data_IF_468608240010
#
_entry.id   IF_468608240010
#
_cell.length_a   1.000
_cell.length_b   1.000
_cell.length_c   1.000
_cell.angle_alpha   90.00
_cell.angle_beta   90.00
_cell.angle_gamma   90.00
#
_symmetry.space_group_name_H-M   'P 1'
#
loop_
_entity.id
_entity.type
_entity.pdbx_description
1 polymer ?
#
# COMPACT_ATOMS: atom_id res chain seq x y z
N UNK A 1 -16.23 -4.64 14.61
CA UNK A 1 -16.35 -5.54 12.90
C UNK A 1 -16.35 -7.40 13.63
N UNK A 2 -16.19 -7.80 12.39
CA UNK A 2 -16.08 -9.36 12.81
C UNK A 2 -14.19 -9.67 12.46
N UNK A 3 -13.81 -10.67 13.50
CA UNK A 3 -12.98 -11.08 13.52
C UNK A 3 -11.68 -11.62 12.17
N UNK A 4 -12.87 -11.83 11.43
CA UNK A 4 -12.17 -12.12 10.07
C UNK A 4 -11.84 -10.79 9.23
N UNK A 5 -12.77 -9.53 9.56
CA UNK A 5 -12.75 -8.23 8.76
C UNK A 5 -11.39 -7.71 9.56
N UNK A 6 -11.30 -7.72 10.62
CA UNK A 6 -10.00 -7.32 11.18
C UNK A 6 -8.83 -7.83 10.85
N UNK A 7 -8.54 -9.71 10.94
CA UNK A 7 -7.15 -9.74 10.32
C UNK A 7 -7.34 -9.38 8.69
N UNK A 8 -8.18 -9.63 7.80
CA UNK A 8 -8.09 -8.55 6.75
C UNK A 8 -7.45 -7.57 6.19
N UNK A 9 -8.00 -6.70 7.50
CA UNK A 9 -7.21 -5.17 7.29
C UNK A 9 -5.72 -5.44 7.85
N UNK A 10 -5.78 -5.89 9.12
CA UNK A 10 -4.65 -6.22 9.82
C UNK A 10 -3.68 -6.58 7.80
N UNK A 11 -3.96 -7.77 7.55
CA UNK A 11 -2.80 -8.15 6.06
C UNK A 11 -3.72 -6.83 4.95
N UNK A 12 -3.98 -6.46 4.93
CA UNK A 12 -3.45 -5.26 4.36
C UNK A 12 -2.51 -4.77 4.46
N UNK A 13 -2.74 -3.77 5.84
CA UNK A 13 -1.99 -3.25 6.31
C UNK A 13 -0.63 -3.14 6.35
N UNK A 14 -0.27 -4.76 6.76
CA UNK A 14 0.90 -5.44 6.31
C UNK A 14 1.36 -5.63 4.90
N UNK A 15 0.44 -5.93 3.89
CA UNK A 15 1.02 -5.17 2.35
C UNK A 15 1.49 -4.48 1.68
N UNK A 16 0.66 -2.97 2.34
CA UNK A 16 0.96 -2.01 2.06
C UNK A 16 2.61 -1.37 2.56
N UNK A 17 2.78 -1.53 3.87
CA UNK A 17 4.54 -1.71 4.37
C UNK A 17 5.17 -2.80 3.91
N UNK A 18 4.77 -3.75 3.17
CA UNK A 18 5.53 -4.72 2.23
C UNK A 18 6.12 -3.86 1.22
N UNK A 19 4.46 -3.16 0.17
CA UNK A 19 4.91 -2.53 -1.21
C UNK A 19 5.60 -1.42 -1.10
N UNK A 20 5.61 -0.42 0.18
CA UNK A 20 6.49 0.30 0.40
C UNK A 20 7.97 0.37 0.72
N UNK A 21 8.25 -0.39 1.38
CA UNK A 21 9.71 -1.19 1.68
C UNK A 21 9.98 -1.43 -0.12
N UNK A 22 9.54 -2.43 -0.76
CA UNK A 22 9.69 -2.28 -2.22
C UNK A 22 10.17 -1.32 -3.01
N UNK A 23 9.10 -0.55 -3.08
CA UNK A 23 9.24 0.67 -3.91
C UNK A 23 10.52 1.74 -3.53
N UNK A 24 10.35 1.93 -1.95
CA UNK A 24 11.18 2.90 -1.47
C UNK A 24 13.23 2.50 -1.54
N UNK A 25 13.00 1.10 -0.27
CA UNK A 25 14.10 0.74 -0.59
C UNK A 25 14.88 -0.76 -1.25
N UNK A 26 13.27 -1.39 -2.25
CA UNK A 26 14.10 -2.78 -3.21
C UNK A 26 15.15 -1.95 -3.98
N UNK A 27 15.93 -3.35 -4.44
CA UNK A 27 16.97 -2.90 -5.33
C UNK A 27 16.12 -2.47 -7.04
N UNK A 28 16.88 -1.98 -7.92
CA UNK A 28 16.01 -1.77 -9.27
C UNK A 28 15.37 -2.78 -9.82
N UNK A 29 16.08 -4.15 -9.81
CA UNK A 29 15.86 -5.28 -10.28
C UNK A 29 14.67 -6.02 -9.87
N UNK A 30 14.48 -5.78 -8.45
CA UNK A 30 13.31 -6.24 -8.08
C UNK A 30 12.46 -5.71 -8.08
N UNK A 31 12.32 -3.98 -8.11
CA UNK A 31 11.22 -3.41 -8.43
C UNK A 31 11.07 -3.31 -9.73
N UNK A 32 11.56 -3.64 -10.90
CA UNK A 32 11.34 -3.52 -12.35
C UNK A 32 10.72 -5.12 -12.57
N UNK A 33 11.32 -6.46 -12.09
CA UNK A 33 10.04 -7.47 -12.16
C UNK A 33 8.53 -7.09 -11.32
N UNK A 34 8.49 -6.84 -9.91
CA UNK A 34 7.72 -6.96 -9.29
C UNK A 34 6.45 -5.40 -9.98
N UNK A 35 7.02 -4.43 -10.32
CA UNK A 35 6.27 -3.55 -10.96
C UNK A 35 5.88 -3.67 -12.89
N UNK A 36 6.82 -4.88 -13.02
CA UNK A 36 6.57 -5.10 -14.64
C UNK A 36 7.33 -3.82 -15.77
N UNK A 37 8.22 -3.09 -14.75
CA UNK A 37 8.86 -1.94 -15.66
C UNK A 37 9.87 -2.11 -15.99
N UNK A 38 10.10 -1.35 -16.92
CA UNK A 38 11.84 -1.65 -18.02
C UNK A 38 13.39 -1.41 -16.75
N UNK A 39 13.79 -2.46 -16.56
CA UNK A 39 14.87 -2.23 -15.95
C UNK A 39 15.85 -0.65 -16.02
N UNK A 40 16.11 -0.44 -17.37
CA UNK A 40 17.07 0.61 -17.65
C UNK A 40 15.89 1.91 -17.46
N UNK A 41 14.53 2.10 -17.45
CA UNK A 41 13.93 3.18 -16.96
C UNK A 41 13.86 3.35 -15.18
N UNK A 42 13.80 1.85 -14.74
CA UNK A 42 13.94 1.67 -12.93
C UNK A 42 14.92 2.87 -12.16
N UNK A 43 16.37 2.62 -13.25
CA UNK A 43 17.23 2.90 -12.80
C UNK A 43 17.55 4.51 -12.59
N UNK A 44 16.85 5.17 -13.62
CA UNK A 44 16.86 6.26 -13.75
C UNK A 44 16.34 7.58 -12.35
N UNK A 45 17.04 8.66 -11.94
CA UNK A 45 16.65 9.10 -10.61
C UNK A 45 15.67 9.58 -10.82
N UNK A 46 15.08 9.90 -11.64
CA UNK A 46 13.30 10.40 -11.16
C UNK A 46 12.29 9.70 -11.26
N UNK A 47 12.79 8.35 -11.92
CA UNK A 47 11.77 6.56 -11.57
C UNK A 47 12.06 6.83 -10.48
N UNK A 48 13.59 6.65 -9.37
CA UNK A 48 13.37 6.46 -8.37
C UNK A 48 12.72 7.30 -7.08
N UNK A 49 13.14 8.31 -7.41
CA UNK A 49 12.23 9.29 -6.72
C UNK A 49 10.44 9.35 -6.71
N UNK A 50 10.35 9.21 -7.84
CA UNK A 50 8.77 8.71 -8.04
C UNK A 50 8.19 7.65 -7.39
N UNK A 51 8.71 6.07 -7.75
CA UNK A 51 8.89 5.18 -6.40
C UNK A 51 8.98 5.22 -4.80
N UNK A 52 9.61 6.36 -4.95
CA UNK A 52 9.85 6.47 -3.57
C UNK A 52 8.53 7.52 -2.77
N UNK A 53 7.99 8.17 -3.66
CA UNK A 53 6.87 8.77 -3.34
C UNK A 53 5.82 8.37 -3.33
N UNK A 54 5.99 7.12 -4.02
CA UNK A 54 4.32 6.31 -4.08
C UNK A 54 4.51 5.03 -2.94
N UNK A 55 5.94 4.92 -2.09
CA UNK A 55 6.48 4.10 -1.39
C UNK A 55 5.80 5.11 -0.01
N UNK A 56 6.02 6.28 0.39
CA UNK A 56 6.32 6.82 1.14
C UNK A 56 4.38 6.77 1.53
N UNK A 57 3.06 6.93 0.14
CA UNK A 57 1.74 7.10 0.25
C UNK A 57 1.27 5.55 0.92
N UNK A 58 2.26 4.77 0.09
CA UNK A 58 1.48 3.85 0.75
C UNK A 58 1.94 3.09 2.34
N UNK A 59 3.14 3.53 2.38
CA UNK A 59 3.25 3.48 4.04
C UNK A 59 2.19 4.01 5.23
N UNK A 60 2.16 5.53 4.50
CA UNK A 60 1.25 6.36 5.75
C UNK A 60 -0.08 5.53 5.33
N UNK A 61 -0.87 5.09 4.35
CA UNK A 61 -1.92 4.58 4.01
C UNK A 61 -1.80 3.25 5.36
N UNK A 62 -1.22 2.40 4.79
CA UNK A 62 -0.57 0.89 6.50
C UNK A 62 -1.03 1.91 7.70
N UNK A 63 -0.21 2.92 8.13
CA UNK A 63 -0.02 2.88 9.47
C UNK A 63 -1.56 3.85 9.93
N UNK A 64 -2.31 4.43 8.94
CA UNK A 64 -3.44 4.75 8.98
C UNK A 64 -4.39 3.91 9.30
N UNK A 65 -4.48 2.67 8.85
CA UNK A 65 -5.04 1.63 8.91
C UNK A 65 -4.89 0.91 9.81
N UNK A 66 -3.63 0.47 10.00
CA UNK A 66 -3.14 0.08 11.71
C UNK A 66 -3.76 0.32 12.79
N UNK A 67 -3.22 1.93 12.43
CA UNK A 67 -3.71 2.95 14.11
C UNK A 67 -5.09 2.54 13.88
N UNK A 68 -6.17 2.98 13.47
CA UNK A 68 -7.03 2.69 13.19
C UNK A 68 -8.19 1.54 14.22
N UNK A 69 -7.37 0.40 13.77
CA UNK A 69 -7.47 -1.03 14.42
C UNK A 69 -6.92 -0.75 15.82
N UNK A 70 -6.37 -0.05 15.84
CA UNK A 70 -5.98 -0.05 17.89
C UNK A 70 -6.48 1.20 18.43
N UNK A 71 -6.84 2.37 17.51
CA UNK A 71 -7.56 3.50 18.34
C UNK A 71 -8.40 3.66 18.63
N UNK A 72 -9.38 3.55 16.86
CA UNK A 72 -10.63 3.69 16.96
C UNK A 72 -11.37 2.77 17.47
N UNK A 73 -12.54 2.96 17.71
CA UNK A 73 -13.82 2.13 18.60
C UNK A 73 -15.08 2.08 17.32
N UNK A 74 -16.14 0.73 17.86
CA UNK A 74 -17.34 0.79 17.50
C UNK A 74 -17.48 1.68 16.12
N UNK A 75 -18.69 2.88 15.83
CA UNK A 75 -19.15 3.33 14.72
C UNK A 75 -17.84 4.49 13.54
N UNK A 76 -17.01 4.56 14.73
CA UNK A 76 -15.93 5.44 14.31
C UNK A 76 -15.22 4.72 13.26
N UNK A 77 -14.64 3.86 14.27
CA UNK A 77 -13.51 2.09 13.64
C UNK A 77 -14.24 1.95 12.38
N UNK A 78 -15.32 1.25 11.95
CA UNK A 78 -16.35 0.93 10.72
C UNK A 78 -16.22 1.63 10.05
N UNK A 79 -16.60 2.94 9.98
CA UNK A 79 -16.83 4.14 8.97
C UNK A 79 -15.42 4.31 8.25
N UNK A 80 -14.29 4.62 9.20
CA UNK A 80 -13.24 4.67 8.64
C UNK A 80 -12.65 3.47 8.03
N UNK A 81 -12.59 2.39 8.80
CA UNK A 81 -11.63 1.22 8.16
C UNK A 81 -12.65 1.19 6.68
N UNK A 82 -13.96 1.33 6.26
CA UNK A 82 -14.74 1.07 5.18
C UNK A 82 -14.45 1.84 4.05
N UNK A 83 -14.07 3.09 4.49
CA UNK A 83 -13.74 4.41 3.41
C UNK A 83 -12.56 3.93 3.09
N UNK A 84 -11.32 3.84 3.79
CA UNK A 84 -10.11 3.06 3.71
C UNK A 84 -10.07 2.01 2.73
N UNK A 85 -10.70 0.48 3.08
CA UNK A 85 -10.50 -0.54 2.08
C UNK A 85 -11.16 -0.60 0.79
N UNK A 86 -12.14 0.60 0.96
CA UNK A 86 -13.01 1.08 -0.32
C UNK A 86 -12.01 2.00 -1.24
N UNK A 87 -11.16 2.63 -0.64
CA UNK A 87 -9.99 3.20 -1.44
C UNK A 87 -8.84 2.88 -1.91
N UNK A 88 -8.55 1.62 -1.10
CA UNK A 88 -7.74 0.93 -1.26
C UNK A 88 -7.76 -0.42 -2.58
N UNK A 89 -9.18 -0.76 -2.17
CA UNK A 89 -9.85 -1.51 -3.54
C UNK A 89 -10.38 -1.45 -5.06
N UNK A 90 -10.30 0.20 -5.01
CA UNK A 90 -10.27 0.80 -5.54
C UNK A 90 -8.90 1.38 -6.72
N UNK A 91 -7.84 1.93 -5.99
CA UNK A 91 -6.69 2.34 -6.31
C UNK A 91 -5.87 0.38 -6.61
N UNK A 92 -6.15 -0.15 -6.21
CA UNK A 92 -5.27 -1.69 -6.30
C UNK A 92 -6.04 -2.06 -7.07
N UNK A 93 -7.27 -2.45 -7.64
CA UNK A 93 -8.13 -3.08 -8.75
C UNK A 93 -7.61 -1.69 -10.38
N UNK A 94 -7.62 -0.71 -10.50
CA UNK A 94 -6.47 0.57 -11.22
C UNK A 94 -5.28 -0.18 -11.39
N UNK A 95 -4.22 -0.05 -10.19
CA UNK A 95 -3.10 -0.25 -10.55
C UNK A 95 -2.67 -2.16 -11.04
N UNK A 96 -3.47 -2.83 -10.88
CA UNK A 96 -3.21 -4.13 -10.99
C UNK A 96 -3.68 -4.75 -12.48
N UNK A 97 -4.54 -3.69 -12.89
CA UNK A 97 -5.08 -3.47 -14.67
C UNK A 97 -4.27 -2.79 -15.01
N UNK A 98 -2.54 -2.23 -14.66
CA UNK A 98 -2.18 -1.41 -15.43
C UNK A 98 -0.93 -1.55 -15.68
N UNK A 99 0.08 -2.27 -14.49
CA UNK A 99 1.15 -2.53 -14.26
C UNK A 99 1.40 -4.13 -15.49
#
# INVERSE_FOLDING_TARGET
MSLISTLLVGLLGLLHLTIMALEMFGKPESQAENFSMPLDFVKQPNAQIALKNQGIYNGALAVVMLLSLILLHGIDQLITLRLLTGFVTVVGLYGGATV
#
